data_IF_845442999243
#
_entry.id   IF_845442999243
#
_cell.length_a   1.000
_cell.length_b   1.000
_cell.length_c   1.000
_cell.angle_alpha   90.00
_cell.angle_beta   90.00
_cell.angle_gamma   90.00
#
_symmetry.space_group_name_H-M   'P 1'
#
loop_
_entity.id
_entity.type
_entity.pdbx_description
1 polymer ?
#
# COMPACT_ATOMS: atom_id res chain seq x y z
N UNK A 1 -7.16 -29.46 14.04
CA UNK A 1 -6.91 -28.35 13.22
C UNK A 1 -5.54 -27.47 13.58
N UNK A 2 -4.33 -27.30 12.81
CA UNK A 2 -3.07 -27.08 12.55
C UNK A 2 -3.08 -25.88 12.53
N UNK A 3 -2.88 -24.84 13.85
CA UNK A 3 -2.96 -23.54 13.09
C UNK A 3 -1.83 -22.97 12.51
N UNK A 4 -1.87 -23.26 10.97
CA UNK A 4 -0.72 -22.82 10.10
C UNK A 4 -0.41 -21.51 10.71
N UNK A 5 1.10 -21.35 11.95
CA UNK A 5 1.54 -20.43 12.04
C UNK A 5 2.28 -19.67 10.38
N UNK A 6 1.99 -18.53 10.20
CA UNK A 6 2.50 -17.76 9.52
C UNK A 6 4.07 -18.00 9.38
N UNK A 7 4.96 -18.51 8.23
CA UNK A 7 6.28 -18.88 8.11
C UNK A 7 6.53 -20.11 7.68
N UNK A 8 5.65 -21.63 7.87
CA UNK A 8 6.02 -22.72 8.08
C UNK A 8 6.04 -23.17 6.59
N UNK A 9 5.20 -22.70 5.62
CA UNK A 9 4.88 -23.39 4.74
C UNK A 9 5.43 -22.00 3.56
N UNK A 10 5.76 -23.03 2.32
CA UNK A 10 6.19 -22.07 1.09
C UNK A 10 5.22 -21.26 0.38
N UNK A 11 5.56 -20.54 0.02
CA UNK A 11 4.69 -19.46 -1.14
C UNK A 11 3.60 -20.54 -2.65
N UNK A 12 2.21 -19.84 -2.23
CA UNK A 12 1.46 -20.99 -2.79
C UNK A 12 1.26 -19.70 -4.17
N UNK A 13 0.64 -20.53 -5.38
CA UNK A 13 0.60 -19.89 -6.57
C UNK A 13 -0.60 -18.72 -6.50
N UNK A 14 -1.32 -18.82 -5.17
CA UNK A 14 -2.29 -17.86 -4.86
C UNK A 14 -2.08 -16.56 -4.31
N UNK A 15 -0.75 -16.75 -3.56
CA UNK A 15 -0.18 -15.50 -3.27
C UNK A 15 0.35 -15.04 -4.17
N UNK A 16 0.90 -14.91 -5.34
CA UNK A 16 1.80 -14.49 -6.65
C UNK A 16 0.49 -13.64 -7.62
N UNK A 17 -0.84 -14.59 -7.43
CA UNK A 17 -2.03 -14.13 -8.40
C UNK A 17 -2.38 -13.08 -7.45
N UNK A 18 -2.46 -12.70 -5.98
CA UNK A 18 -3.00 -12.15 -5.33
C UNK A 18 -2.29 -10.65 -5.84
N UNK A 19 -0.57 -10.58 -5.62
CA UNK A 19 0.01 -9.27 -5.40
C UNK A 19 0.19 -9.33 -6.87
N UNK A 20 -0.45 -9.85 -7.89
CA UNK A 20 -0.30 -9.55 -9.67
C UNK A 20 -1.26 -9.10 -9.64
N UNK A 21 -2.41 -9.01 -9.05
CA UNK A 21 -3.51 -8.09 -9.38
C UNK A 21 -3.07 -6.54 -9.23
N UNK A 22 -3.12 -7.16 -7.91
CA UNK A 22 -2.62 -5.52 -7.56
C UNK A 22 -1.41 -5.03 -8.07
N UNK A 23 -0.35 -5.46 -8.63
CA UNK A 23 0.53 -4.92 -9.28
C UNK A 23 -0.38 -4.24 -10.71
N UNK A 24 -1.12 -5.70 -11.36
CA UNK A 24 -1.88 -4.73 -12.64
C UNK A 24 -2.81 -3.87 -12.23
N UNK A 25 -3.53 -3.59 -11.90
CA UNK A 25 -4.17 -2.44 -11.08
C UNK A 25 -3.51 -0.97 -11.15
N UNK A 26 -2.32 -1.32 -10.60
CA UNK A 26 -1.66 0.56 -10.42
C UNK A 26 -1.45 0.35 -11.54
N UNK A 27 -0.32 -0.78 -11.99
CA UNK A 27 0.09 -0.18 -13.76
C UNK A 27 -0.53 0.27 -14.58
N UNK A 28 -1.92 0.10 -14.54
CA UNK A 28 -3.13 0.63 -15.46
C UNK A 28 -3.52 2.29 -15.10
N UNK A 29 -3.38 2.18 -13.51
CA UNK A 29 -3.62 3.36 -13.20
C UNK A 29 -2.31 4.57 -13.17
N UNK A 30 -1.13 4.05 -13.68
CA UNK A 30 0.30 4.84 -13.46
C UNK A 30 0.05 4.78 -15.35
N UNK A 31 -0.38 3.77 -16.09
CA UNK A 31 -0.41 4.45 -17.31
C UNK A 31 -1.80 5.21 -18.10
N UNK A 32 -2.80 5.21 -17.77
CA UNK A 32 -3.82 6.08 -18.01
C UNK A 32 -3.68 7.56 -17.43
N UNK A 33 -3.16 7.06 -16.12
CA UNK A 33 -3.08 9.07 -14.91
C UNK A 33 -1.85 9.30 -16.06
N UNK A 34 -0.69 8.90 -16.18
CA UNK A 34 0.23 9.70 -17.33
C UNK A 34 -0.04 10.21 -18.48
N UNK A 35 -0.66 9.25 -18.90
CA UNK A 35 -1.43 9.52 -20.74
C UNK A 35 -2.38 10.69 -20.13
N UNK A 36 -3.05 10.62 -19.50
CA UNK A 36 -3.76 11.93 -19.47
C UNK A 36 -3.18 13.49 -19.30
N UNK A 37 -2.22 13.09 -18.25
CA UNK A 37 -1.03 14.12 -18.07
C UNK A 37 -0.64 14.78 -18.79
N UNK A 38 -0.41 13.62 -20.18
CA UNK A 38 0.12 13.87 -21.64
C UNK A 38 -0.48 14.87 -22.38
N UNK A 39 -1.47 14.20 -22.73
CA UNK A 39 -2.69 14.73 -23.26
C UNK A 39 -3.93 15.24 -23.08
N UNK A 40 -4.08 15.48 -21.39
CA UNK A 40 -5.73 16.17 -21.11
C UNK A 40 -5.33 17.35 -20.02
N UNK A 41 -6.66 17.29 -19.77
CA UNK A 41 -6.97 17.69 -17.99
C UNK A 41 -5.97 17.30 -16.91
N UNK A 42 -5.53 17.91 -16.17
CA UNK A 42 -4.50 17.28 -14.94
C UNK A 42 -5.68 16.87 -14.06
N UNK A 43 -7.09 16.94 -13.93
CA UNK A 43 -8.37 16.59 -12.98
C UNK A 43 -7.40 15.64 -11.44
N UNK A 44 -7.38 14.25 -12.19
CA UNK A 44 -7.40 13.63 -10.78
C UNK A 44 -6.43 12.28 -11.42
N UNK A 45 -5.19 13.34 -12.42
CA UNK A 45 -4.35 12.23 -13.12
C UNK A 45 -3.26 12.21 -12.01
N UNK A 46 -2.75 13.26 -11.72
CA UNK A 46 -1.80 13.36 -10.55
C UNK A 46 -2.31 12.05 -9.52
N UNK A 47 -3.21 12.01 -8.71
CA UNK A 47 -4.11 10.84 -8.01
C UNK A 47 -3.84 9.64 -8.14
N UNK A 48 -4.20 9.17 -9.25
CA UNK A 48 -3.82 7.84 -10.16
C UNK A 48 -2.85 7.42 -10.29
N UNK A 49 -1.51 8.00 -10.50
CA UNK A 49 -0.20 8.00 -11.16
C UNK A 49 0.41 7.68 -9.60
N UNK A 50 -0.11 8.91 -8.15
CA UNK A 50 0.42 8.41 -6.51
C UNK A 50 0.09 6.76 -6.15
N UNK A 51 -1.39 6.88 -6.61
CA UNK A 51 -2.06 6.00 -6.06
C UNK A 51 -1.23 4.34 -6.79
N UNK A 52 -1.15 4.37 -8.10
CA UNK A 52 -0.72 3.66 -8.67
C UNK A 52 0.81 3.12 -8.44
N UNK A 53 1.37 4.42 -8.14
CA UNK A 53 2.49 4.05 -8.18
C UNK A 53 2.75 3.22 -6.44
N UNK A 54 2.00 3.80 -5.49
CA UNK A 54 2.03 2.82 -3.94
C UNK A 54 1.84 1.86 -4.32
N UNK A 55 0.60 1.61 -4.81
CA UNK A 55 -0.14 0.22 -5.43
C UNK A 55 1.04 -1.11 -6.04
N UNK A 56 1.56 -0.60 -6.82
CA UNK A 56 3.05 -1.14 -7.19
C UNK A 56 3.98 -1.58 -7.00
N UNK A 57 4.36 -0.80 -5.48
CA UNK A 57 5.81 -0.66 -5.05
C UNK A 57 5.04 -1.65 -3.70
N UNK A 58 4.05 -1.76 -3.03
CA UNK A 58 3.56 -2.66 -1.88
C UNK A 58 3.67 -4.00 -2.54
N UNK A 59 3.14 -4.28 -3.76
CA UNK A 59 2.61 -5.72 -4.94
C UNK A 59 4.33 -6.23 -5.16
N UNK A 60 5.49 -5.17 -5.19
CA UNK A 60 6.51 -5.83 -5.57
C UNK A 60 7.78 -6.15 -4.21
N UNK A 61 7.21 -5.38 -3.39
CA UNK A 61 7.60 -5.39 -1.79
C UNK A 61 7.35 -6.70 -1.30
N UNK A 62 6.24 -7.24 -1.69
CA UNK A 62 6.15 -8.57 -1.08
C UNK A 62 5.99 -9.64 -1.88
N UNK A 63 6.16 -9.70 -2.96
CA UNK A 63 6.79 -10.52 -3.88
C UNK A 63 7.98 -10.60 -4.03
N UNK A 64 8.57 -9.85 -3.46
CA UNK A 64 10.27 -9.55 -3.31
C UNK A 64 10.21 -10.18 -1.73
N UNK A 65 10.07 -9.83 -0.54
CA UNK A 65 9.40 -10.52 0.53
C UNK A 65 8.79 -12.09 0.54
N UNK A 66 7.98 -12.54 -0.48
CA UNK A 66 7.67 -13.92 -0.62
C UNK A 66 8.70 -14.74 -1.20
N UNK A 67 9.74 -14.50 -1.78
CA UNK A 67 10.95 -14.72 -2.22
C UNK A 67 12.21 -14.81 -1.28
N UNK A 68 12.02 -14.12 -0.38
CA UNK A 68 12.90 -14.47 0.66
C UNK A 68 13.02 -15.80 1.58
N UNK A 69 13.76 -16.35 2.23
CA UNK A 69 14.02 -17.17 2.85
C UNK A 69 12.99 -17.10 4.37
N UNK A 70 12.57 -17.63 5.01
CA UNK A 70 11.29 -17.07 6.38
C UNK A 70 12.17 -16.16 7.30
N UNK A 71 13.62 -16.78 7.44
CA UNK A 71 14.34 -16.23 8.66
C UNK A 71 15.35 -14.86 7.84
N UNK A 72 14.92 -14.63 6.97
CA UNK A 72 15.38 -12.99 6.36
C UNK A 72 14.41 -12.11 6.14
N UNK A 73 12.94 -12.69 6.62
CA UNK A 73 11.61 -12.01 6.07
C UNK A 73 11.84 -11.01 7.27
N UNK A 74 11.11 -9.59 7.10
CA UNK A 74 10.88 -8.75 7.93
C UNK A 74 9.53 -8.68 9.01
N UNK A 75 9.43 -8.04 10.17
CA UNK A 75 9.10 -8.68 10.98
C UNK A 75 7.78 -8.43 10.59
N UNK A 76 6.18 -9.35 11.05
CA UNK A 76 5.29 -9.54 10.41
C UNK A 76 4.23 -8.09 10.86
N UNK A 77 5.02 -7.84 12.12
CA UNK A 77 4.45 -6.36 12.55
C UNK A 77 4.33 -5.25 11.61
N UNK A 78 5.54 -4.87 10.94
CA UNK A 78 5.98 -4.18 10.18
C UNK A 78 4.94 -4.03 8.34
N UNK A 79 4.74 -5.43 8.14
CA UNK A 79 3.74 -5.85 7.12
C UNK A 79 2.27 -4.80 7.50
N UNK A 80 1.60 -5.60 8.67
CA UNK A 80 1.01 -5.33 9.87
C UNK A 80 0.23 -3.80 9.66
N UNK A 81 1.63 -2.87 10.19
CA UNK A 81 1.36 -1.80 10.28
C UNK A 81 1.52 -1.30 8.76
N UNK A 82 1.94 -1.20 7.56
CA UNK A 82 1.85 -0.73 6.83
C UNK A 82 0.66 -0.95 6.06
N UNK A 83 -0.07 -2.47 5.70
CA UNK A 83 -1.45 -2.54 5.37
C UNK A 83 -2.67 -1.95 5.91
N UNK A 84 -2.50 -2.15 6.99
CA UNK A 84 -3.88 -1.24 8.07
C UNK A 84 -3.62 0.07 7.85
N UNK A 85 -2.34 0.88 7.95
CA UNK A 85 -2.42 2.41 7.61
C UNK A 85 -2.90 2.45 6.39
N UNK A 86 -2.22 1.23 5.37
CA UNK A 86 -2.75 1.71 3.57
C UNK A 86 -4.55 1.54 3.50
N UNK A 87 -5.30 1.10 4.65
CA UNK A 87 -6.37 0.69 4.29
C UNK A 87 -7.54 1.68 4.99
N UNK A 88 -6.61 2.46 5.87
CA UNK A 88 -7.21 3.36 6.95
C UNK A 88 -7.19 4.73 5.74
N UNK A 89 -6.33 4.99 5.57
CA UNK A 89 -6.01 5.69 4.27
C UNK A 89 -7.06 5.94 3.31
N UNK A 90 -6.67 4.95 2.93
CA UNK A 90 -7.75 4.37 1.68
C UNK A 90 -9.53 4.83 2.34
N UNK A 91 -10.06 4.24 3.44
CA UNK A 91 -11.44 4.75 4.01
C UNK A 91 -11.40 6.21 4.38
N UNK A 92 -10.55 6.97 4.78
CA UNK A 92 -10.44 8.65 4.79
C UNK A 92 -10.45 9.15 3.92
N UNK A 93 -9.55 8.77 2.74
CA UNK A 93 -9.80 9.48 1.76
C UNK A 93 -11.04 9.26 1.08
N UNK A 94 -11.85 8.40 0.39
CA UNK A 94 -12.91 7.81 0.34
C UNK A 94 -13.83 8.73 0.65
N UNK A 95 -14.16 8.93 2.60
CA UNK A 95 -15.03 9.76 3.13
C UNK A 95 -14.64 11.09 2.61
N UNK A 96 -13.16 11.85 3.07
CA UNK A 96 -13.26 13.10 2.73
C UNK A 96 -13.26 13.33 1.07
N UNK A 97 -13.22 12.74 0.05
CA UNK A 97 -13.32 12.69 -1.28
C UNK A 97 -15.04 13.08 -1.42
N UNK A 98 -16.06 12.69 -0.66
CA UNK A 98 -17.13 12.53 -1.01
C UNK A 98 -18.30 13.57 -0.26
N UNK A 99 -17.52 13.60 0.58
CA UNK A 99 -18.14 14.77 1.74
C UNK A 99 -18.03 16.45 1.61
N UNK A 100 -16.12 15.98 1.59
CA UNK A 100 -15.35 17.69 1.48
C UNK A 100 -15.40 17.94 0.12
N UNK A 101 -16.37 18.42 -0.35
CA UNK A 101 -16.47 18.90 -2.28
C UNK A 101 -16.11 20.42 -2.20
N UNK A 102 -16.16 21.11 -1.35
CA UNK A 102 -15.44 22.58 -0.89
C UNK A 102 -13.69 22.84 -1.44
N UNK A 103 -13.03 21.50 -0.29
CA UNK A 103 -11.90 21.53 -1.29
C UNK A 103 -11.65 20.78 -2.36
N UNK A 104 -10.29 21.64 -3.18
CA UNK A 104 -9.45 20.88 -4.14
C UNK A 104 -9.21 19.43 -4.49
N UNK A 105 -10.17 19.11 -5.79
CA UNK A 105 -9.72 17.72 -5.76
C UNK A 105 -8.76 17.02 -5.40
N UNK A 106 -7.42 17.69 -5.44
CA UNK A 106 -5.80 17.09 -5.17
C UNK A 106 -5.78 16.57 -4.05
N UNK A 107 -6.37 18.00 -2.51
CA UNK A 107 -6.05 18.06 -1.51
C UNK A 107 -7.20 16.61 -0.85
N UNK A 108 -8.46 16.64 -1.55
CA UNK A 108 -8.86 15.64 -1.26
C UNK A 108 -8.59 14.14 -1.14
N UNK A 109 -8.41 13.81 -2.09
CA UNK A 109 -7.29 12.49 -2.78
C UNK A 109 -5.91 12.15 -2.20
N UNK A 110 -5.29 13.31 -2.38
CA UNK A 110 -3.42 13.14 -1.82
C UNK A 110 -3.69 13.13 -0.75
N UNK A 111 -4.50 14.34 0.41
CA UNK A 111 -4.15 14.83 1.62
C UNK A 111 -4.05 13.91 2.50
N UNK A 112 -5.18 13.14 2.52
CA UNK A 112 -5.28 11.90 4.05
C UNK A 112 -3.88 11.04 3.47
N UNK A 113 -3.60 11.17 2.31
CA UNK A 113 -2.10 9.86 2.02
C UNK A 113 -0.35 11.03 2.81
N UNK A 114 -0.76 12.36 2.42
CA UNK A 114 -0.32 13.30 2.72
C UNK A 114 0.22 13.21 4.27
N UNK A 115 -0.30 13.11 5.03
CA UNK A 115 -0.40 13.04 6.77
C UNK A 115 -0.01 11.58 6.85
N UNK A 116 -0.89 10.85 6.20
CA UNK A 116 -1.04 9.08 6.90
C UNK A 116 0.33 8.73 6.67
N UNK A 117 1.17 8.63 5.29
CA UNK A 117 2.05 8.04 5.20
C UNK A 117 3.28 8.56 6.39
N UNK A 118 3.52 9.87 6.39
CA UNK A 118 4.40 10.11 7.87
C UNK A 118 3.97 9.21 9.14
N UNK A 119 2.75 9.03 9.63
CA UNK A 119 2.07 8.80 10.68
C UNK A 119 2.82 6.79 10.60
N UNK A 120 2.20 6.49 9.41
CA UNK A 120 2.92 5.18 9.32
C UNK A 120 4.57 4.89 9.05
N UNK A 121 5.21 5.74 8.87
CA UNK A 121 6.46 5.49 9.00
C UNK A 121 7.21 5.90 10.44
N UNK A 122 6.48 6.84 11.04
CA UNK A 122 6.70 7.06 12.25
C UNK A 122 6.19 6.08 13.66
N UNK A 123 4.97 5.30 13.11
CA UNK A 123 4.62 4.28 13.91
C UNK A 123 5.05 3.07 13.74
N UNK A 124 5.77 2.83 12.22
CA UNK A 124 7.01 1.47 11.96
C UNK A 124 8.13 1.82 12.41
N UNK A 125 8.86 2.71 12.78
CA UNK A 125 10.30 2.97 13.45
C UNK A 125 9.89 3.11 15.13
N UNK A 126 8.51 3.34 15.71
CA UNK A 126 8.63 3.02 17.17
C UNK A 126 8.23 1.65 17.31
N UNK A 127 7.56 1.31 16.75
CA UNK A 127 6.62 -0.40 17.34
C UNK A 127 7.62 -1.26 16.69
N UNK A 128 8.05 -1.53 15.52
CA UNK A 128 8.57 -2.98 14.86
C UNK A 128 9.81 -2.88 15.99
N UNK A 129 10.59 -2.10 16.60
CA UNK A 129 11.78 -2.49 17.05
C UNK A 129 11.24 -2.84 18.80
N UNK A 130 9.57 -3.04 19.28
CA UNK A 130 9.61 -3.25 20.28
C UNK A 130 9.33 -4.36 20.29
N UNK A 131 8.26 -4.79 18.84
CA UNK A 131 7.65 -5.91 19.15
C UNK A 131 8.36 -7.34 18.23
N UNK A 132 9.29 -6.65 17.57
CA UNK A 132 10.77 -8.04 17.45
C UNK A 132 11.69 -8.25 18.38
N UNK A 133 11.67 -7.97 19.04
CA UNK A 133 12.40 -9.16 20.30
C UNK A 133 11.77 -9.80 20.69
N UNK A 134 12.84 -11.13 19.96
CA UNK A 134 12.11 -12.81 20.69
C UNK A 134 12.81 -12.71 22.05
N UNK A 135 11.22 -13.33 23.07
CA UNK A 135 11.29 -13.53 24.01
C UNK A 135 11.80 -15.10 23.87
#
# INVERSE_FOLDING_TARGET
>A
IQRRRAGLTGPEPLDYAGHGTMFLAGATMIGAGGWQLLRGPVGLSPALVVFGAIGCGFAVGMVRQLRRPPAERPPWIGTHIAFMGGGYIATVTATVTVNLTMLPPLVRWLGPTAVGVPLIVYATRSYVPRFSRPE
#
